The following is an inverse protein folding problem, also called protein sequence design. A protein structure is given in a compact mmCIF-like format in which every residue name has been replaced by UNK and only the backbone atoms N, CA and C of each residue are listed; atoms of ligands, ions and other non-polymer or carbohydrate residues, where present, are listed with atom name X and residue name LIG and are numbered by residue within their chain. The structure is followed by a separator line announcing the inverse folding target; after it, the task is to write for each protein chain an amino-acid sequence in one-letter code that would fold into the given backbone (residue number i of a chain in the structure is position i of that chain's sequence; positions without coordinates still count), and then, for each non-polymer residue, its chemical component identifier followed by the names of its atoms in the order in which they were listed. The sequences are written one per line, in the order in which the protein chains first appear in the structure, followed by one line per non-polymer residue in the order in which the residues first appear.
data_IF_553041111718
#
_entry.id   IF_553041111718
#
_cell.length_a   1.000
_cell.length_b   1.000
_cell.length_c   1.000
_cell.angle_alpha   90.00
_cell.angle_beta   90.00
_cell.angle_gamma   90.00
#
_symmetry.space_group_name_H-M   'P 1'
#
loop_
_entity.id
_entity.type
_entity.pdbx_description
1 polymer ?
#
# COMPACT_ATOMS: atom_id res chain seq x y z
N UNK A 1 -9.29 4.68 -7.07
CA UNK A 1 -7.91 5.01 -7.12
C UNK A 1 -7.26 6.59 -7.79
N UNK A 2 -6.98 7.96 -7.22
CA UNK A 2 -6.71 9.12 -8.09
C UNK A 2 -5.37 8.79 -8.60
N UNK A 3 -5.03 9.21 -10.25
CA UNK A 3 -3.73 8.62 -10.56
C UNK A 3 -2.54 9.45 -10.09
N UNK A 4 -2.59 10.51 -9.18
CA UNK A 4 -1.68 11.24 -7.67
C UNK A 4 -1.27 10.41 -6.35
N UNK A 5 -2.65 9.49 -6.18
CA UNK A 5 -2.45 8.94 -4.86
C UNK A 5 -1.74 7.13 -5.43
N UNK A 6 -2.74 6.81 -6.84
CA UNK A 6 -1.90 5.22 -6.96
C UNK A 6 -0.37 5.60 -7.65
N UNK A 7 0.56 7.15 -8.01
CA UNK A 7 2.02 7.05 -8.19
C UNK A 7 2.71 7.67 -6.81
N UNK A 8 1.81 8.04 -5.78
CA UNK A 8 2.11 8.18 -3.95
C UNK A 8 2.20 6.63 -3.67
N UNK A 9 1.45 5.73 -3.88
CA UNK A 9 1.16 4.77 -3.06
C UNK A 9 2.87 3.62 -3.97
N UNK A 10 2.74 3.60 -5.00
CA UNK A 10 3.47 2.67 -5.76
C UNK A 10 4.40 3.34 -6.44
N UNK A 11 5.32 4.82 -6.33
CA UNK A 11 6.58 5.21 -6.59
C UNK A 11 7.03 5.89 -6.03
N UNK A 12 6.77 6.65 -4.68
CA UNK A 12 7.24 7.24 -3.66
C UNK A 12 7.84 6.36 -2.67
N UNK A 13 9.41 6.18 -2.17
CA UNK A 13 9.24 6.08 -1.53
C UNK A 13 10.25 6.60 -0.19
N UNK A 14 10.73 6.21 0.74
CA UNK A 14 10.80 6.86 2.12
C UNK A 14 9.42 7.09 3.24
N UNK A 15 9.75 8.00 3.89
CA UNK A 15 8.78 9.11 4.60
C UNK A 15 8.83 10.35 4.45
N UNK A 16 7.52 11.40 4.35
CA UNK A 16 7.97 12.81 4.14
C UNK A 16 8.35 13.36 5.32
N UNK A 17 8.97 12.61 6.41
CA UNK A 17 9.06 13.47 7.47
C UNK A 17 11.05 12.60 8.11
N UNK A 18 11.99 13.63 8.59
CA UNK A 18 13.01 12.90 8.19
C UNK A 18 12.98 11.99 9.80
N UNK A 19 11.91 11.75 10.66
CA UNK A 19 12.22 11.26 11.56
C UNK A 19 12.19 9.48 12.00
N UNK A 20 12.20 9.41 10.70
CA UNK A 20 12.11 7.58 10.42
C UNK A 20 13.48 7.05 10.35
N UNK A 21 14.33 7.58 10.72
CA UNK A 21 15.98 7.18 10.68
C UNK A 21 16.43 6.39 9.43
N UNK A 22 15.59 6.16 7.84
CA UNK A 22 15.97 6.31 6.97
C UNK A 22 15.67 4.69 7.20
N UNK A 23 14.43 4.07 8.03
CA UNK A 23 14.06 2.52 7.67
C UNK A 23 13.38 2.30 6.70
N UNK A 24 12.67 3.14 6.12
CA UNK A 24 11.52 3.40 4.89
C UNK A 24 12.28 3.63 3.92
N UNK A 25 13.58 4.36 3.48
CA UNK A 25 14.25 5.11 2.32
C UNK A 25 14.23 3.54 1.27
N UNK A 26 14.16 2.59 1.79
CA UNK A 26 14.31 1.09 0.01
C UNK A 26 12.39 1.03 0.04
N UNK A 27 11.70 1.46 0.88
CA UNK A 27 10.07 0.88 0.47
C UNK A 27 9.42 1.92 0.06
N UNK A 28 8.33 1.47 -0.67
CA UNK A 28 7.29 2.28 -1.22
C UNK A 28 6.47 2.70 -0.15
N UNK A 29 5.77 3.19 -0.22
CA UNK A 29 4.45 3.42 0.75
C UNK A 29 3.69 2.65 0.45
N UNK A 30 3.57 1.90 -0.39
CA UNK A 30 2.65 0.31 -0.32
C UNK A 30 3.18 -0.40 0.37
N UNK A 31 4.25 -0.89 0.50
CA UNK A 31 5.49 -1.45 0.98
C UNK A 31 5.67 -1.51 2.48
N UNK A 32 5.32 0.12 3.30
CA UNK A 32 5.39 0.24 4.46
C UNK A 32 4.23 -0.09 5.23
N UNK A 33 2.59 -0.06 4.42
CA UNK A 33 1.34 -0.44 4.78
C UNK A 33 1.14 -1.77 5.30
N UNK A 34 1.25 -2.12 6.68
CA UNK A 34 0.46 -3.02 7.14
C UNK A 34 1.78 -4.32 7.10
N UNK A 35 3.47 -3.31 6.63
CA UNK A 35 4.53 -4.22 6.80
C UNK A 35 4.36 -5.26 5.54
N UNK A 36 3.86 -4.78 4.69
CA UNK A 36 3.97 -5.57 3.17
C UNK A 36 2.85 -6.70 3.35
N UNK A 37 2.05 -7.39 4.21
CA UNK A 37 0.92 -8.20 4.07
C UNK A 37 0.13 -7.81 3.07
N UNK A 38 0.32 -8.61 2.80
CA UNK A 38 -1.23 -8.55 1.30
C UNK A 38 -1.89 -8.84 1.98
N UNK A 39 -3.69 -8.32 1.25
CA UNK A 39 -5.09 -8.89 1.47
C UNK A 39 -5.67 -8.14 2.90
N UNK A 40 -4.76 -6.84 3.61
CA UNK A 40 -5.20 -6.70 5.12
C UNK A 40 -6.32 -5.65 4.51
N UNK A 41 -7.25 -5.38 5.46
CA UNK A 41 -8.41 -3.90 5.05
C UNK A 41 -8.04 -3.02 4.79
N UNK A 42 -6.70 -2.27 4.94
CA UNK A 42 -6.36 -1.04 5.14
C UNK A 42 -5.68 -1.05 2.87
N UNK A 43 -5.11 -1.94 2.66
CA UNK A 43 -5.03 -2.28 1.47
C UNK A 43 -6.06 -2.96 0.45
N UNK A 44 -6.62 -3.57 1.21
CA UNK A 44 -7.99 -3.45 0.32
C UNK A 44 -8.61 -2.90 -0.14
N UNK A 45 -8.65 -1.74 0.97
CA UNK A 45 -9.57 -0.28 0.52
C UNK A 45 -8.46 0.92 -0.35
N UNK A 46 -7.36 0.85 -0.51
CA UNK A 46 -6.52 1.42 -1.35
C UNK A 46 -5.77 0.45 -2.36
N UNK A 47 -6.22 -0.85 -2.83
CA UNK A 47 -6.48 -0.98 -4.14
C UNK A 47 -8.32 -0.84 -4.38
N UNK A 48 -7.86 -0.55 -5.66
CA UNK A 48 -9.28 -0.26 -7.15
C UNK A 48 -9.37 -2.16 -7.48
N UNK A 49 -9.76 -2.63 -6.47
CA UNK A 49 -9.86 -4.03 -6.67
C UNK A 49 -11.45 -3.65 -6.58
N UNK A 50 -12.53 -4.46 -7.79
CA UNK A 50 -13.70 -4.70 -7.96
C UNK A 50 -14.37 -5.69 -6.88
N UNK A 51 -15.17 -5.13 -5.60
CA UNK A 51 -15.62 -6.13 -4.28
C UNK A 51 -15.56 -7.59 -4.61
N UNK A 52 -16.48 -8.19 -5.63
CA UNK A 52 -16.34 -9.86 -6.01
C UNK A 52 -15.07 -10.13 -6.09
N UNK A 53 -13.99 -9.44 -6.71
CA UNK A 53 -12.79 -10.44 -6.92
C UNK A 53 -12.11 -10.54 -5.72
N UNK A 54 -11.82 -9.49 -4.72
CA UNK A 54 -11.49 -9.85 -3.37
C UNK A 54 -12.02 -10.40 -2.42
N UNK A 55 -12.43 -10.98 -2.66
CA UNK A 55 -13.97 -11.79 -1.15
C UNK A 55 -13.46 -13.32 -1.93
N UNK A 56 -13.27 -13.43 -3.27
CA UNK A 56 -13.02 -14.96 -3.65
C UNK A 56 -11.39 -15.05 -3.59
N UNK A 57 -10.76 -13.64 -3.65
CA UNK A 57 -9.15 -14.18 -2.85
C UNK A 57 -8.56 -14.61 -2.03
N UNK A 58 -10.13 -14.63 -0.46
CA UNK A 58 -9.54 -14.68 0.52
C UNK A 58 -10.25 -15.99 1.36
N UNK A 59 -10.91 -16.75 0.45
CA UNK A 59 -11.49 -17.98 0.68
C UNK A 59 -10.99 -19.48 0.35
N UNK A 60 -9.39 -19.16 -0.20
CA UNK A 60 -8.63 -20.15 -0.80
C UNK A 60 -7.53 -20.37 0.50
#
# INVERSE_FOLDING_TARGET
MKKVTYQCFHWKKGTPFADDQGIYNMLTWWEQIDNGKQLTRNRKFLMVIPGPVLDSLAYN
#
